data_IF_771779845392
#
_entry.id   IF_771779845392
#
_cell.length_a   1.000
_cell.length_b   1.000
_cell.length_c   1.000
_cell.angle_alpha   90.00
_cell.angle_beta   90.00
_cell.angle_gamma   90.00
#
_symmetry.space_group_name_H-M   'P 1'
#
loop_
_entity.id
_entity.type
_entity.pdbx_description
1 polymer ?
#
# COMPACT_ATOMS: atom_id res chain seq x y z
N UNK A 1 -17.22 -15.37 -9.78
CA UNK A 1 -18.73 -14.19 -9.89
C UNK A 1 -17.66 -12.74 -10.65
N UNK A 2 -18.10 -12.30 -11.83
CA UNK A 2 -17.13 -10.81 -12.10
C UNK A 2 -18.34 -9.89 -11.93
N UNK A 3 -18.08 -9.48 -10.77
CA UNK A 3 -18.83 -8.16 -10.57
C UNK A 3 -18.63 -6.98 -11.37
N UNK A 4 -20.19 -7.07 -12.21
CA UNK A 4 -20.53 -5.99 -13.22
C UNK A 4 -20.60 -4.60 -12.44
N UNK A 5 -18.71 -4.06 -12.89
CA UNK A 5 -19.21 -2.47 -12.40
C UNK A 5 -20.60 -1.59 -13.52
N UNK A 6 -20.98 -1.66 -12.81
CA UNK A 6 -22.38 -1.11 -13.37
C UNK A 6 -22.81 0.16 -13.97
N UNK A 7 -21.55 1.29 -14.39
CA UNK A 7 -21.38 1.93 -14.99
C UNK A 7 -21.51 3.53 -13.97
N UNK A 8 -21.66 2.91 -12.31
CA UNK A 8 -22.56 3.82 -11.14
C UNK A 8 -21.13 4.13 -10.13
N UNK A 9 -19.91 3.79 -10.40
CA UNK A 9 -18.39 4.62 -10.02
C UNK A 9 -17.86 4.82 -11.13
N UNK A 10 -17.22 6.10 -10.44
CA UNK A 10 -15.84 6.52 -11.14
C UNK A 10 -14.68 6.59 -10.18
N UNK A 11 -13.64 6.15 -11.05
CA UNK A 11 -12.37 5.90 -10.37
C UNK A 11 -11.53 6.44 -10.82
N UNK A 12 -10.88 7.96 -10.38
CA UNK A 12 -9.49 8.56 -10.93
C UNK A 12 -8.17 8.43 -10.06
N UNK A 13 -7.42 7.78 -10.79
CA UNK A 13 -5.82 7.64 -10.38
C UNK A 13 -4.90 8.23 -10.91
N UNK A 14 -4.16 9.10 -10.13
CA UNK A 14 -2.98 10.40 -11.10
C UNK A 14 -1.81 9.72 -10.22
N UNK A 15 -1.38 8.94 -10.81
CA UNK A 15 0.16 8.89 -10.50
C UNK A 15 1.41 9.92 -10.70
N UNK A 16 2.10 10.57 -9.76
CA UNK A 16 3.11 12.01 -9.91
C UNK A 16 4.24 11.54 -9.49
N UNK A 17 5.33 11.50 -10.42
CA UNK A 17 6.63 11.51 -10.18
C UNK A 17 7.47 13.00 -9.79
N UNK A 18 7.47 13.51 -8.63
CA UNK A 18 7.97 14.60 -7.99
C UNK A 18 9.74 14.04 -8.20
N UNK A 19 9.82 15.31 -8.57
CA UNK A 19 11.89 14.84 -8.61
C UNK A 19 12.63 14.60 -7.24
N UNK A 20 13.37 14.32 -6.76
CA UNK A 20 13.98 13.17 -5.68
C UNK A 20 13.57 12.23 -5.18
N UNK A 21 13.16 11.33 -5.56
CA UNK A 21 12.94 10.16 -5.55
C UNK A 21 11.35 10.33 -4.87
N UNK A 22 10.46 10.81 -5.35
CA UNK A 22 9.67 10.85 -4.55
C UNK A 22 8.20 10.79 -5.52
N UNK A 23 7.56 9.56 -5.84
CA UNK A 23 6.32 9.38 -5.93
C UNK A 23 4.83 9.31 -5.26
N UNK A 24 3.71 9.88 -5.64
CA UNK A 24 2.71 9.86 -5.09
C UNK A 24 1.17 9.27 -6.49
N UNK A 25 0.42 8.70 -5.64
CA UNK A 25 -0.70 7.88 -5.83
C UNK A 25 -2.12 8.71 -5.69
N UNK A 26 -2.29 9.65 -6.13
CA UNK A 26 -3.89 10.38 -5.63
C UNK A 26 -4.93 9.11 -6.14
N UNK A 27 -6.28 8.66 -5.22
CA UNK A 27 -6.86 8.23 -6.08
C UNK A 27 -8.58 9.03 -5.40
N UNK A 28 -9.02 8.97 -6.02
CA UNK A 28 -10.41 9.41 -6.00
C UNK A 28 -11.49 8.65 -6.64
N UNK A 29 -12.44 7.72 -5.27
CA UNK A 29 -13.42 6.68 -6.26
C UNK A 29 -14.77 7.66 -5.96
N UNK A 30 -15.75 8.13 -7.36
CA UNK A 30 -17.11 8.80 -6.23
C UNK A 30 -18.31 7.68 -7.04
N UNK A 31 -19.10 7.97 -5.93
CA UNK A 31 -20.73 6.96 -6.48
C UNK A 31 -21.33 8.00 -7.32
N UNK A 32 -21.36 7.42 -8.50
CA UNK A 32 -22.14 8.22 -9.78
C UNK A 32 -23.69 7.84 -9.62
N UNK A 33 -24.08 6.91 -8.76
CA UNK A 33 -25.51 6.27 -8.83
C UNK A 33 -26.10 7.63 -8.17
N UNK A 34 -27.73 7.07 -8.15
CA UNK A 34 -29.02 7.37 -7.75
C UNK A 34 -29.17 6.59 -6.05
N UNK A 35 -27.97 5.91 -5.61
CA UNK A 35 -28.40 5.16 -4.15
C UNK A 35 -27.36 4.85 -3.55
N UNK A 36 -27.02 4.74 -2.64
CA UNK A 36 -25.75 4.30 -1.79
C UNK A 36 -25.21 3.19 -2.21
N UNK A 37 -24.01 2.96 -2.36
CA UNK A 37 -23.20 1.79 -2.99
C UNK A 37 -22.03 1.41 -2.13
N UNK A 38 -22.24 0.50 -1.47
CA UNK A 38 -21.28 -0.35 -0.36
C UNK A 38 -20.19 -0.50 -1.53
N UNK A 39 -18.55 -0.45 -1.59
CA UNK A 39 -17.42 -0.35 -2.10
C UNK A 39 -16.29 -0.54 -1.73
N UNK A 40 -15.36 -0.95 -2.47
CA UNK A 40 -13.89 -0.99 -1.55
C UNK A 40 -12.69 -0.79 -2.82
N UNK A 41 -11.64 0.17 -2.61
CA UNK A 41 -10.57 0.58 -3.17
C UNK A 41 -9.81 -1.13 -2.46
N UNK A 42 -8.67 -1.14 -3.70
CA UNK A 42 -7.66 -2.30 -3.61
C UNK A 42 -6.59 -2.21 -4.36
N UNK A 43 -5.40 -2.23 -3.99
CA UNK A 43 -4.32 -2.30 -5.10
C UNK A 43 -3.31 -3.37 -4.12
N UNK A 44 -2.70 -4.28 -5.33
CA UNK A 44 -1.72 -5.09 -5.15
C UNK A 44 -0.58 -5.42 -5.79
N UNK A 45 0.57 -3.82 -4.70
CA UNK A 45 1.97 -3.41 -5.83
C UNK A 45 2.76 -5.02 -5.17
N UNK A 46 3.59 -4.80 -6.14
CA UNK A 46 4.70 -5.72 -5.67
C UNK A 46 6.32 -4.80 -5.96
N UNK A 47 6.95 -5.51 -5.25
CA UNK A 47 8.40 -4.79 -4.68
C UNK A 47 9.48 -5.89 -4.97
N UNK A 48 10.54 -5.10 -5.21
CA UNK A 48 11.79 -5.63 -5.40
C UNK A 48 13.32 -4.79 -5.18
N UNK A 49 13.27 -4.33 -4.04
CA UNK A 49 13.94 -3.66 -3.29
C UNK A 49 15.64 -3.58 -3.90
N UNK A 50 15.89 -2.58 -4.35
CA UNK A 50 17.68 -2.71 -5.08
C UNK A 50 17.30 -3.61 -5.90
N UNK A 51 16.09 -4.27 -6.86
CA UNK A 51 16.43 -4.94 -7.98
C UNK A 51 15.86 -6.55 -7.67
N UNK A 52 16.45 -6.83 -6.25
CA UNK A 52 16.41 -8.50 -6.39
C UNK A 52 15.60 -9.43 -5.19
N UNK A 53 15.27 -8.25 -4.10
CA UNK A 53 14.55 -9.09 -2.84
C UNK A 53 15.22 -10.34 -2.10
N UNK A 54 16.31 -9.63 -1.59
CA UNK A 54 17.13 -10.79 -0.97
C UNK A 54 16.63 -11.62 -0.04
N UNK A 55 16.59 -12.91 0.15
CA UNK A 55 16.08 -12.88 1.34
C UNK A 55 17.06 -13.20 2.44
N UNK A 56 16.35 -12.89 3.60
CA UNK A 56 17.09 -12.72 4.99
C UNK A 56 18.26 -11.63 5.25
N UNK A 57 18.43 -10.95 4.06
CA UNK A 57 19.45 -9.73 3.77
C UNK A 57 18.40 -8.35 3.57
N UNK A 58 17.66 -8.51 3.16
CA UNK A 58 16.65 -7.35 3.28
C UNK A 58 15.77 -7.42 4.53
N UNK A 59 15.64 -5.77 4.67
CA UNK A 59 14.64 -5.77 6.21
C UNK A 59 13.27 -5.27 6.06
N UNK A 60 12.26 -5.72 6.71
CA UNK A 60 10.75 -5.17 6.18
C UNK A 60 11.09 -3.86 7.68
N UNK A 61 10.46 -2.63 7.91
CA UNK A 61 10.99 -1.96 9.06
C UNK A 61 9.16 -1.51 9.59
N UNK A 62 8.33 -1.83 10.35
CA UNK A 62 7.34 -2.06 10.72
C UNK A 62 7.02 -0.87 11.86
N UNK A 63 6.29 0.33 11.98
CA UNK A 63 5.71 0.63 12.74
C UNK A 63 4.26 -0.15 13.92
N UNK A 64 4.75 -0.85 14.81
CA UNK A 64 4.41 -1.73 16.22
C UNK A 64 4.61 -1.47 17.19
N UNK A 65 3.41 -1.46 17.95
CA UNK A 65 3.60 -1.03 19.22
C UNK A 65 4.22 0.47 19.98
N UNK A 66 4.01 1.60 19.07
CA UNK A 66 4.56 2.50 19.08
C UNK A 66 6.09 2.40 19.05
N UNK A 67 6.72 1.48 18.46
CA UNK A 67 8.42 1.20 18.17
C UNK A 67 8.47 0.60 16.57
N UNK A 68 9.54 0.61 16.30
CA UNK A 68 9.93 0.09 14.78
C UNK A 68 10.44 -1.10 15.00
N UNK A 69 9.64 -2.34 14.09
CA UNK A 69 9.83 -3.46 14.19
C UNK A 69 10.83 -3.58 12.86
N UNK A 70 11.65 -4.26 13.18
CA UNK A 70 12.43 -4.76 11.67
C UNK A 70 12.61 -6.49 11.80
N UNK A 71 11.79 -7.08 10.59
CA UNK A 71 11.45 -8.54 10.41
C UNK A 71 12.43 -8.56 8.83
N UNK A 72 13.35 -9.66 8.84
CA UNK A 72 13.86 -10.13 7.85
C UNK A 72 12.96 -10.29 6.42
N UNK A 73 13.07 -9.83 5.54
CA UNK A 73 12.74 -10.56 4.19
C UNK A 73 12.69 -11.60 4.08
N UNK A 74 11.19 -12.80 3.20
CA UNK A 74 11.24 -14.10 3.45
C UNK A 74 10.55 -13.89 2.29
N UNK A 75 11.52 -15.06 0.79
CA UNK A 75 10.86 -15.22 -0.35
C UNK A 75 9.94 -16.47 -0.19
N UNK A 76 9.99 -17.13 0.79
CA UNK A 76 9.11 -18.22 1.30
C UNK A 76 7.21 -17.47 0.46
N UNK A 77 6.61 -18.29 -0.18
CA UNK A 77 5.15 -18.02 -0.59
C UNK A 77 4.56 -18.02 0.60
N UNK A 78 3.74 -16.97 0.68
CA UNK A 78 2.09 -16.87 1.45
C UNK A 78 2.37 -15.22 2.19
N UNK A 79 1.17 -15.47 2.76
CA UNK A 79 0.66 -14.31 3.39
C UNK A 79 1.55 -14.42 4.98
N UNK A 80 1.52 -13.22 5.60
CA UNK A 80 2.42 -13.12 6.54
C UNK A 80 1.10 -12.14 7.43
N UNK A 81 0.09 -12.47 8.28
CA UNK A 81 -0.30 -11.83 9.46
C UNK A 81 1.00 -10.77 10.68
N UNK A 82 0.72 -9.59 10.33
CA UNK A 82 1.07 -8.27 11.22
C UNK A 82 0.30 -7.73 11.99
N UNK A 83 0.66 -7.57 13.16
CA UNK A 83 -0.02 -7.01 14.25
C UNK A 83 -0.80 -5.52 13.60
N UNK A 84 -1.37 -5.00 14.34
CA UNK A 84 -2.10 -3.29 13.89
C UNK A 84 -0.63 -2.38 13.89
N UNK A 85 -0.65 -1.20 12.94
CA UNK A 85 0.39 -0.18 12.60
C UNK A 85 0.23 0.93 13.55
N UNK A 86 0.86 1.14 14.30
CA UNK A 86 0.80 2.55 15.14
C UNK A 86 1.07 3.79 14.56
N UNK A 87 1.41 3.63 12.85
CA UNK A 87 1.73 4.74 12.51
C UNK A 87 1.46 4.02 10.72
N UNK A 88 1.20 5.28 10.04
CA UNK A 88 0.76 4.80 8.51
C UNK A 88 1.65 4.94 7.70
N UNK A 89 2.71 3.74 7.79
CA UNK A 89 3.94 3.95 6.72
C UNK A 89 4.86 2.39 6.83
N UNK A 90 5.62 1.98 6.16
CA UNK A 90 6.71 0.69 6.29
C UNK A 90 7.32 1.22 5.28
N UNK A 91 8.48 0.63 5.39
CA UNK A 91 10.25 0.78 5.09
C UNK A 91 10.54 -0.77 4.60
N UNK A 92 11.33 -0.81 3.09
CA UNK A 92 11.56 -2.47 2.83
C UNK A 92 13.25 -1.38 2.55
N UNK A 93 14.30 -1.77 3.31
CA UNK A 93 15.44 -1.69 2.89
C UNK A 93 16.00 -2.36 2.86
N UNK A 94 17.03 -2.63 1.47
CA UNK A 94 18.08 -3.33 0.73
C UNK A 94 19.67 -2.77 1.17
N UNK A 95 20.45 -3.47 2.53
CA UNK A 95 21.56 -2.65 2.93
C UNK A 95 22.91 -3.41 2.12
N UNK A 96 22.44 -4.27 1.33
CA UNK A 96 23.44 -4.67 0.30
C UNK A 96 23.81 -3.58 -0.34
N UNK A 97 22.24 -2.68 -1.34
CA UNK A 97 22.52 -2.09 -2.62
C UNK A 97 22.21 -0.88 -1.54
N UNK A 98 22.49 -0.61 -0.68
CA UNK A 98 22.35 0.64 -0.07
C UNK A 98 21.23 1.72 -0.49
N UNK A 99 20.04 0.92 -0.27
CA UNK A 99 18.92 1.68 -0.77
C UNK A 99 17.52 1.16 0.26
N UNK A 100 16.41 1.82 -0.19
CA UNK A 100 15.34 2.32 0.60
C UNK A 100 14.06 2.75 0.09
N UNK A 101 13.22 1.94 0.38
CA UNK A 101 11.48 2.65 0.12
C UNK A 101 10.69 2.51 1.53
N UNK A 102 10.82 3.99 1.26
CA UNK A 102 8.99 4.23 2.54
C UNK A 102 7.86 4.47 1.96
N UNK A 103 6.58 3.74 2.22
CA UNK A 103 5.53 3.66 1.59
C UNK A 103 4.74 4.42 2.71
N UNK A 104 4.29 6.08 2.79
CA UNK A 104 3.34 6.57 3.49
C UNK A 104 2.06 6.56 3.06
N UNK A 105 0.72 6.31 3.85
CA UNK A 105 -0.32 6.37 3.82
C UNK A 105 -0.96 7.03 5.11
N UNK A 106 -2.38 7.12 4.63
CA UNK A 106 -3.46 7.80 6.38
C UNK A 106 -3.97 6.55 7.05
N UNK A 107 -4.16 6.35 7.75
CA UNK A 107 -4.71 5.36 8.69
C UNK A 107 -6.14 5.31 8.80
N UNK A 108 -6.50 6.76 8.46
CA UNK A 108 -8.17 6.77 8.53
C UNK A 108 -8.67 6.47 7.17
N UNK A 109 -7.90 6.50 6.68
CA UNK A 109 -8.41 6.48 4.92
C UNK A 109 -8.30 4.79 4.86
N UNK A 110 -7.06 4.56 4.72
CA UNK A 110 -6.63 2.86 4.82
C UNK A 110 -6.57 1.68 5.69
N UNK A 111 -6.68 0.75 5.41
CA UNK A 111 -6.83 -0.27 6.61
C UNK A 111 -5.03 -0.53 6.56
N UNK A 112 -4.71 -0.96 7.47
CA UNK A 112 -3.63 -2.02 7.39
C UNK A 112 -2.97 -2.87 6.53
N UNK A 113 -1.98 -2.79 5.42
CA UNK A 113 -1.78 -3.21 4.89
C UNK A 113 -1.61 -4.51 4.60
N UNK A 114 -1.66 -5.56 3.85
CA UNK A 114 -1.44 -7.01 4.10
C UNK A 114 -0.49 -7.09 3.35
N UNK A 115 0.57 -8.12 4.49
CA UNK A 115 1.91 -8.16 3.64
C UNK A 115 2.19 -9.67 3.11
N UNK A 116 2.03 -9.88 2.14
CA UNK A 116 1.97 -11.13 1.34
C UNK A 116 3.44 -11.16 0.47
N UNK A 117 4.53 -12.29 0.59
CA UNK A 117 5.46 -12.70 -0.11
C UNK A 117 4.87 -13.57 -1.70
N UNK A 118 5.46 -13.24 -2.43
CA UNK A 118 5.89 -13.61 -3.57
C UNK A 118 7.08 -14.53 -4.03
N UNK A 119 7.42 -15.57 -4.70
CA UNK A 119 8.58 -15.77 -5.46
C UNK A 119 9.74 -14.41 -5.76
N UNK A 120 10.12 -13.74 -5.17
CA UNK A 120 11.07 -12.72 -5.24
C UNK A 120 10.70 -11.52 -5.17
N UNK A 121 9.40 -11.57 -4.59
CA UNK A 121 8.62 -10.29 -4.66
C UNK A 121 7.62 -10.28 -3.53
N UNK A 122 7.78 -8.56 -2.59
CA UNK A 122 6.45 -9.20 -1.31
C UNK A 122 5.88 -7.56 -1.90
N UNK A 123 4.52 -8.07 -1.12
CA UNK A 123 3.61 -6.76 -1.54
C UNK A 123 2.84 -6.67 0.06
N UNK A 124 2.75 -5.06 0.00
CA UNK A 124 2.10 -4.29 0.84
C UNK A 124 0.78 -4.17 0.12
N UNK A 125 -0.25 -4.99 0.15
CA UNK A 125 -1.98 -4.46 0.05
C UNK A 125 -2.01 -3.63 0.35
N UNK A 126 -2.76 -2.82 -0.14
CA UNK A 126 -3.43 -1.57 0.10
C UNK A 126 -4.91 -1.61 0.09
N UNK A 127 -5.78 -1.11 1.05
CA UNK A 127 -7.36 -1.17 0.93
C UNK A 127 -7.79 -0.13 1.33
N UNK A 128 -8.53 0.60 0.54
CA UNK A 128 -9.65 1.39 1.18
C UNK A 128 -10.13 0.90 2.79
N UNK A 129 -10.27 1.63 3.65
CA UNK A 129 -10.85 1.57 5.25
C UNK A 129 -12.19 0.32 4.98
N UNK A 130 -12.63 -0.75 6.53
CA UNK A 130 -13.64 -1.51 6.22
C UNK A 130 -14.61 -0.87 6.13
N UNK A 131 -16.09 -1.47 5.02
CA UNK A 131 -17.64 -1.10 5.15
C UNK A 131 -17.46 0.13 4.39
N UNK A 132 -16.35 0.42 3.13
CA UNK A 132 -17.00 2.24 2.69
C UNK A 132 -18.21 1.97 1.77
N UNK A 133 -19.03 2.80 2.55
CA UNK A 133 -20.22 3.14 1.62
C UNK A 133 -20.09 4.22 1.14
N UNK A 134 -20.63 4.65 0.06
CA UNK A 134 -20.89 6.22 -0.55
C UNK A 134 -22.23 6.08 -0.82
N UNK A 135 -22.85 7.54 -0.17
CA UNK A 135 -23.91 8.16 -0.80
C UNK A 135 -23.90 8.68 -2.17
N UNK A 136 -24.94 9.17 -2.79
CA UNK A 136 -24.80 9.31 -4.54
C UNK A 136 -23.96 10.83 -4.52
N UNK A 137 -23.15 11.16 -5.55
CA UNK A 137 -22.50 11.86 -5.47
C UNK A 137 -21.13 11.78 -4.32
N UNK A 138 -20.85 11.43 -3.41
CA UNK A 138 -20.19 11.37 -2.82
C UNK A 138 -18.72 10.68 -3.07
N UNK A 139 -17.46 10.64 -2.66
CA UNK A 139 -15.92 10.62 -2.88
C UNK A 139 -15.93 9.91 -1.82
N UNK A 140 -14.55 8.88 -1.75
CA UNK A 140 -13.56 8.45 -0.89
C UNK A 140 -12.47 8.94 -1.55
N UNK A 141 -11.92 10.00 -1.29
CA UNK A 141 -9.88 10.10 -1.62
C UNK A 141 -8.99 9.34 -0.66
N UNK A 142 -8.13 8.74 -1.56
CA UNK A 142 -6.91 8.27 -0.49
C UNK A 142 -5.41 8.34 -1.66
N UNK A 143 -4.45 9.24 -0.25
CA UNK A 143 -3.22 9.23 -1.09
C UNK A 143 -2.19 7.94 -0.67
N UNK A 144 -1.19 7.04 -1.09
CA UNK A 144 -0.36 6.76 -0.91
C UNK A 144 1.01 7.52 -2.30
N UNK A 145 2.01 7.72 -0.72
CA UNK A 145 3.24 8.11 -1.20
C UNK A 145 4.47 7.21 -0.90
N UNK A 146 5.27 6.65 -1.98
CA UNK A 146 6.56 6.09 -1.88
C UNK A 146 7.82 7.37 -2.14
N UNK A 147 8.52 7.12 -1.25
CA UNK A 147 10.13 8.08 -1.10
C UNK A 147 11.05 6.66 -1.41
N UNK A 148 11.65 6.81 -2.34
CA UNK A 148 12.99 6.31 -3.02
C UNK A 148 14.41 6.88 -2.70
N UNK A 149 15.38 5.99 -1.85
CA UNK A 149 15.90 6.88 -1.29
C UNK A 149 17.25 5.64 -0.79
N UNK A 150 19.02 6.37 -1.10
CA UNK A 150 19.80 5.94 -0.62
C UNK A 150 19.87 5.40 0.67
N UNK A 151 20.09 5.01 1.40
CA UNK A 151 20.81 4.91 2.58
C UNK A 151 22.01 4.83 3.08
N UNK A 152 22.04 6.04 4.16
CA UNK A 152 23.90 6.37 4.53
C UNK A 152 24.69 5.33 5.19
#
# INVERSE_FOLDING_TARGET
MTAANPGKISVVKTLTLAGKGVMTLNVRMTNQSDRELACSWYMHPEYTVGGEAVSHSDLLTLPIDGKEIDIPYWTGLGDRATPEFSAGYWLLTSPSKRYRIRQDFSPEKFRKPRLWFGIGCCNFEMESGKDLKLQPGQSWDGELKWTFSPIQ
#
